data_IF_964706131188
#
_entry.id   IF_964706131188
#
_cell.length_a   1.000
_cell.length_b   1.000
_cell.length_c   1.000
_cell.angle_alpha   90.00
_cell.angle_beta   90.00
_cell.angle_gamma   90.00
#
_symmetry.space_group_name_H-M   'P 1'
#
loop_
_entity.id
_entity.type
_entity.pdbx_description
1 polymer ?
#
# COMPACT_ATOMS: atom_id res chain seq x y z
N UNK A 1 -79.41 37.46 -52.64
CA UNK A 1 -77.75 37.21 -53.38
C UNK A 1 -76.93 36.72 -52.39
N UNK A 2 -77.07 37.22 -51.65
CA UNK A 2 -76.19 37.02 -50.12
C UNK A 2 -76.13 35.97 -49.81
N UNK A 3 -76.52 35.07 -49.39
CA UNK A 3 -76.15 33.70 -48.70
C UNK A 3 -75.43 33.06 -49.67
N UNK A 4 -75.55 32.60 -50.91
CA UNK A 4 -74.48 31.61 -51.38
C UNK A 4 -73.09 31.63 -51.68
N UNK A 5 -73.28 33.59 -51.97
CA UNK A 5 -71.75 33.72 -52.08
C UNK A 5 -70.67 33.50 -50.19
N UNK A 6 -71.75 33.72 -49.37
CA UNK A 6 -70.74 33.03 -48.20
C UNK A 6 -70.28 31.83 -47.75
N UNK A 7 -71.41 30.77 -48.41
CA UNK A 7 -71.09 29.06 -48.41
C UNK A 7 -70.37 28.84 -49.04
N UNK A 8 -69.95 29.44 -50.36
CA UNK A 8 -68.78 29.47 -51.72
C UNK A 8 -67.57 29.79 -50.79
N UNK A 9 -67.89 30.97 -49.92
CA UNK A 9 -66.69 31.89 -49.14
C UNK A 9 -65.73 30.42 -47.98
N UNK A 10 -66.65 30.30 -47.48
CA UNK A 10 -66.82 29.59 -46.21
C UNK A 10 -66.12 27.89 -46.56
N UNK A 11 -66.58 27.69 -47.94
CA UNK A 11 -65.97 26.21 -48.44
C UNK A 11 -64.74 26.14 -49.23
N UNK A 12 -64.21 27.62 -49.76
CA UNK A 12 -63.09 27.53 -50.03
C UNK A 12 -62.23 27.57 -49.09
N UNK A 13 -62.52 28.47 -47.93
CA UNK A 13 -61.10 28.76 -47.09
C UNK A 13 -60.95 27.25 -46.07
N UNK A 14 -61.69 26.44 -46.15
CA UNK A 14 -61.90 25.55 -45.32
C UNK A 14 -60.92 24.44 -46.63
N UNK A 15 -61.00 24.38 -47.62
CA UNK A 15 -59.89 23.41 -48.88
C UNK A 15 -58.68 24.27 -48.68
N UNK A 16 -58.41 25.12 -48.49
CA UNK A 16 -57.11 26.00 -48.71
C UNK A 16 -56.89 25.64 -47.28
N UNK A 17 -57.20 26.03 -46.79
CA UNK A 17 -56.85 25.68 -44.49
C UNK A 17 -56.21 23.50 -44.77
N UNK A 18 -56.81 22.90 -45.63
CA UNK A 18 -56.62 21.65 -45.37
C UNK A 18 -55.48 21.03 -46.60
N UNK A 19 -55.27 21.34 -47.61
CA UNK A 19 -53.96 22.13 -48.58
C UNK A 19 -52.81 22.23 -48.04
N UNK A 20 -52.72 23.81 -47.17
CA UNK A 20 -52.07 23.83 -46.12
C UNK A 20 -51.72 23.21 -44.72
N UNK A 21 -52.07 22.37 -44.43
CA UNK A 21 -52.01 21.53 -43.30
C UNK A 21 -51.16 20.35 -43.86
N UNK A 22 -51.76 20.13 -44.85
CA UNK A 22 -51.29 18.45 -45.35
C UNK A 22 -49.64 18.83 -46.07
N UNK A 23 -49.35 20.14 -46.93
CA UNK A 23 -48.07 20.55 -46.99
C UNK A 23 -47.48 20.81 -45.63
N UNK A 24 -47.78 21.66 -44.60
CA UNK A 24 -47.24 21.51 -43.33
C UNK A 24 -46.67 20.58 -43.04
N UNK A 25 -47.28 19.27 -43.10
CA UNK A 25 -47.24 17.76 -42.22
C UNK A 25 -46.20 16.86 -43.52
N UNK A 26 -45.95 17.31 -44.70
CA UNK A 26 -45.41 17.02 -45.53
C UNK A 26 -44.08 17.33 -45.51
N UNK A 27 -43.90 18.65 -44.87
CA UNK A 27 -42.82 19.19 -44.91
C UNK A 27 -42.12 18.92 -43.19
N UNK A 28 -42.93 19.17 -42.55
CA UNK A 28 -42.67 17.99 -40.60
C UNK A 28 -42.05 16.99 -41.10
N UNK A 29 -42.60 15.88 -41.77
CA UNK A 29 -42.01 14.52 -42.25
C UNK A 29 -40.73 14.33 -42.91
N UNK A 30 -40.64 15.59 -44.03
CA UNK A 30 -39.76 15.89 -45.01
C UNK A 30 -38.08 16.21 -43.93
N UNK A 31 -38.28 17.33 -43.13
CA UNK A 31 -37.71 17.83 -41.55
C UNK A 31 -37.55 16.55 -40.95
N UNK A 32 -38.21 15.75 -40.42
CA UNK A 32 -37.41 14.80 -39.55
C UNK A 32 -36.61 13.83 -40.08
N UNK A 33 -36.75 13.29 -41.46
CA UNK A 33 -36.06 12.57 -42.34
C UNK A 33 -34.84 12.58 -42.23
N UNK A 34 -35.14 14.27 -42.83
CA UNK A 34 -33.61 15.63 -43.34
C UNK A 34 -32.81 15.00 -41.69
N UNK A 35 -33.03 15.26 -40.52
CA UNK A 35 -32.69 15.16 -39.42
C UNK A 35 -32.47 14.09 -38.96
N UNK A 36 -32.89 12.79 -38.68
CA UNK A 36 -32.74 11.49 -39.11
C UNK A 36 -31.37 11.01 -39.89
N UNK A 37 -31.47 11.28 -41.16
CA UNK A 37 -30.60 11.15 -41.84
C UNK A 37 -29.11 11.91 -41.69
N UNK A 38 -28.91 12.78 -41.22
CA UNK A 38 -28.26 13.82 -40.74
C UNK A 38 -27.53 13.31 -39.44
N UNK A 39 -28.05 12.72 -38.33
CA UNK A 39 -27.85 12.10 -37.19
C UNK A 39 -27.23 10.71 -37.75
N UNK A 40 -27.61 9.82 -38.69
CA UNK A 40 -26.75 8.62 -38.55
C UNK A 40 -25.31 9.41 -39.86
N UNK A 41 -25.38 9.99 -40.12
CA UNK A 41 -24.13 10.23 -41.23
C UNK A 41 -23.69 10.90 -40.62
N UNK A 42 -23.65 11.90 -39.68
CA UNK A 42 -22.26 12.30 -38.51
C UNK A 42 -22.68 12.11 -36.96
N UNK A 43 -23.80 12.17 -36.60
CA UNK A 43 -23.77 11.20 -35.47
C UNK A 43 -23.38 9.84 -34.92
N UNK A 44 -23.20 8.78 -35.84
CA UNK A 44 -23.14 7.60 -35.63
C UNK A 44 -21.22 7.69 -36.04
N UNK A 45 -20.56 8.22 -36.64
CA UNK A 45 -19.23 8.31 -37.10
C UNK A 45 -18.55 8.98 -35.65
N UNK A 46 -19.27 9.85 -35.81
CA UNK A 46 -18.79 11.02 -34.63
C UNK A 46 -18.73 10.59 -32.96
N UNK A 47 -19.92 10.06 -32.42
CA UNK A 47 -19.78 8.64 -31.51
C UNK A 47 -18.76 7.53 -31.21
N UNK A 48 -19.10 7.04 -32.69
CA UNK A 48 -17.70 6.32 -32.28
C UNK A 48 -16.61 6.90 -32.21
N UNK A 49 -16.22 7.56 -33.26
CA UNK A 49 -15.04 8.59 -32.86
C UNK A 49 -14.64 8.82 -31.53
N UNK A 50 -15.60 9.49 -30.53
CA UNK A 50 -15.21 10.09 -29.45
C UNK A 50 -15.57 9.11 -28.21
N UNK A 51 -16.34 7.82 -28.31
CA UNK A 51 -16.13 6.60 -28.01
C UNK A 51 -15.50 5.48 -27.84
N UNK A 52 -14.45 6.03 -28.94
CA UNK A 52 -12.86 5.11 -29.08
C UNK A 52 -12.31 5.65 -28.05
N UNK A 53 -11.67 4.22 -27.09
CA UNK A 53 -11.15 3.99 -26.35
C UNK A 53 -9.62 4.21 -27.01
N UNK A 54 -8.92 4.63 -26.73
CA UNK A 54 -7.49 4.45 -26.90
C UNK A 54 -6.77 3.31 -26.23
N UNK A 55 -6.87 2.33 -26.57
CA UNK A 55 -6.23 1.06 -25.72
C UNK A 55 -4.56 1.20 -26.69
N UNK A 56 -3.99 2.14 -25.91
CA UNK A 56 -2.29 1.56 -26.28
C UNK A 56 -2.08 0.26 -26.10
N UNK A 57 -1.49 -0.80 -26.85
CA UNK A 57 -1.03 -1.74 -27.29
C UNK A 57 0.06 -2.25 -25.93
N UNK A 58 -1.00 -2.84 -24.87
CA UNK A 58 0.29 -3.44 -23.86
C UNK A 58 1.13 -4.25 -24.31
N UNK A 59 2.72 -3.66 -23.98
CA UNK A 59 3.65 -4.73 -23.93
C UNK A 59 3.50 -5.70 -23.22
N UNK A 60 2.68 -6.74 -23.95
CA UNK A 60 2.63 -8.07 -22.83
C UNK A 60 3.99 -8.52 -23.03
N UNK A 61 4.78 -8.57 -24.18
CA UNK A 61 6.00 -9.54 -23.88
C UNK A 61 7.40 -8.83 -23.38
N UNK A 62 7.32 -7.88 -22.65
CA UNK A 62 7.84 -6.46 -21.74
C UNK A 62 7.50 -7.26 -20.44
N UNK A 63 6.13 -7.19 -20.01
CA UNK A 63 5.23 -7.55 -18.87
C UNK A 63 5.31 -8.94 -18.14
N UNK A 64 5.98 -9.99 -19.69
CA UNK A 64 5.99 -11.50 -19.15
C UNK A 64 7.53 -11.39 -18.93
N UNK A 65 8.58 -10.32 -19.48
CA UNK A 65 9.69 -10.74 -19.40
C UNK A 65 10.25 -10.20 -18.09
N UNK A 66 9.32 -9.26 -17.38
CA UNK A 66 9.19 -9.16 -15.92
C UNK A 66 8.69 -9.75 -15.09
N UNK A 67 8.28 -11.18 -15.19
CA UNK A 67 8.12 -11.95 -14.46
C UNK A 67 8.57 -12.04 -12.97
N UNK A 68 7.05 -11.70 -12.66
CA UNK A 68 7.35 -11.08 -10.91
C UNK A 68 7.84 -12.26 -10.29
N UNK A 69 7.62 -13.96 -10.55
CA UNK A 69 8.17 -14.88 -9.95
C UNK A 69 9.93 -15.11 -9.99
N UNK A 70 11.12 -14.25 -10.37
CA UNK A 70 12.39 -13.85 -10.29
C UNK A 70 12.71 -13.15 -9.22
N UNK A 71 11.84 -12.08 -8.66
CA UNK A 71 12.40 -11.49 -6.91
C UNK A 71 12.66 -12.47 -6.27
N UNK A 72 14.41 -12.48 -5.93
CA UNK A 72 14.64 -13.34 -4.91
C UNK A 72 15.54 -12.58 -3.43
N UNK A 73 14.74 -12.10 -2.53
CA UNK A 73 15.57 -11.64 -1.48
C UNK A 73 16.83 -12.44 -0.97
N UNK A 74 17.93 -12.17 -1.10
CA UNK A 74 19.30 -13.19 -0.38
C UNK A 74 19.16 -12.38 1.12
N UNK A 75 19.50 -13.19 1.76
CA UNK A 75 20.55 -12.88 3.17
C UNK A 75 20.92 -13.79 3.94
N UNK A 76 22.16 -13.09 4.44
CA UNK A 76 23.21 -14.15 5.10
C UNK A 76 22.97 -13.85 6.83
N UNK A 77 22.72 -15.28 7.42
CA UNK A 77 23.17 -15.38 8.78
C UNK A 77 24.60 -16.00 9.17
N UNK A 78 25.74 -15.02 9.76
CA UNK A 78 26.47 -15.54 10.15
C UNK A 78 26.24 -15.95 11.76
N UNK A 79 27.10 -16.93 11.88
CA UNK A 79 27.02 -17.65 13.44
C UNK A 79 28.26 -17.81 14.29
N UNK A 80 28.35 -17.41 14.99
CA UNK A 80 29.74 -17.93 15.57
C UNK A 80 29.17 -18.67 17.19
N UNK A 81 29.93 -19.34 17.52
CA UNK A 81 29.63 -20.41 19.14
C UNK A 81 30.68 -20.93 19.80
N UNK A 82 30.97 -21.18 20.15
CA UNK A 82 32.38 -21.50 21.25
C UNK A 82 32.78 -22.62 21.19
N UNK A 83 32.21 -23.60 20.48
CA UNK A 83 32.50 -24.37 19.50
C UNK A 83 32.48 -24.65 17.73
N UNK A 84 33.08 -25.08 17.36
CA UNK A 84 33.13 -25.76 15.65
C UNK A 84 31.56 -26.43 15.69
N UNK A 85 31.87 -27.43 16.13
CA UNK A 85 30.64 -28.70 16.05
C UNK A 85 29.11 -27.93 16.20
N UNK A 86 29.36 -26.74 17.69
CA UNK A 86 28.01 -26.52 18.03
C UNK A 86 27.35 -25.69 16.78
N UNK A 87 28.43 -24.69 16.42
CA UNK A 87 28.47 -23.64 15.10
C UNK A 87 27.34 -24.49 13.84
N UNK A 88 27.98 -25.48 14.31
CA UNK A 88 27.83 -26.31 12.53
C UNK A 88 26.41 -26.72 13.32
N UNK A 89 25.64 -27.38 14.03
CA UNK A 89 24.48 -27.64 14.65
C UNK A 89 23.58 -26.69 14.84
N UNK A 90 23.76 -25.19 14.90
CA UNK A 90 23.12 -24.32 15.04
C UNK A 90 22.88 -24.25 13.13
N UNK A 91 23.76 -23.74 12.67
CA UNK A 91 24.12 -23.80 10.77
C UNK A 91 22.51 -24.71 10.54
N UNK A 92 22.72 -26.24 11.12
CA UNK A 92 22.12 -27.05 10.22
C UNK A 92 20.52 -26.77 10.70
N UNK A 93 20.23 -26.63 12.14
CA UNK A 93 18.86 -25.61 12.72
C UNK A 93 18.10 -24.95 11.77
N UNK A 94 18.77 -23.60 11.56
CA UNK A 94 18.61 -22.75 11.19
C UNK A 94 17.67 -23.40 9.57
N UNK A 95 19.04 -23.87 8.92
CA UNK A 95 18.24 -24.01 7.56
C UNK A 95 17.17 -25.65 7.65
N UNK A 96 16.79 -25.99 8.44
CA UNK A 96 16.03 -26.85 8.51
C UNK A 96 14.99 -26.23 8.63
N UNK A 97 14.61 -25.25 10.03
CA UNK A 97 13.83 -24.33 10.61
C UNK A 97 13.47 -23.32 9.33
N UNK A 98 14.13 -22.77 8.85
CA UNK A 98 13.78 -21.49 7.65
C UNK A 98 13.87 -22.56 6.03
N UNK A 99 12.85 -22.85 6.14
CA UNK A 99 12.45 -23.75 5.19
C UNK A 99 12.69 -22.56 3.67
N UNK A 100 13.24 -22.74 2.41
CA UNK A 100 13.17 -22.15 1.45
C UNK A 100 11.78 -21.19 0.69
N UNK A 101 11.82 -20.25 1.21
CA UNK A 101 10.21 -19.28 0.64
C UNK A 101 11.12 -19.09 -0.47
N UNK A 102 10.18 -19.21 -2.34
CA UNK A 102 9.94 -18.89 -2.89
C UNK A 102 11.22 -17.85 -3.69
N UNK A 103 10.77 -16.64 -2.42
CA UNK A 103 11.08 -15.14 -2.58
C UNK A 103 12.59 -15.12 -1.58
N UNK A 104 12.60 -15.39 0.07
CA UNK A 104 13.65 -15.58 0.85
C UNK A 104 14.57 -16.59 0.47
N UNK A 105 15.64 -16.55 -0.06
CA UNK A 105 17.00 -17.51 0.55
C UNK A 105 17.93 -17.12 1.50
N UNK A 106 17.79 -17.72 2.55
CA UNK A 106 18.76 -17.23 3.77
C UNK A 106 19.98 -18.42 3.45
N UNK A 107 21.42 -18.19 4.07
CA UNK A 107 22.25 -18.99 3.57
C UNK A 107 22.77 -19.07 5.03
N UNK A 108 22.70 -19.80 6.18
CA UNK A 108 23.71 -19.37 7.47
C UNK A 108 24.77 -20.02 7.18
N UNK A 109 26.04 -19.42 7.11
CA UNK A 109 27.51 -19.62 7.10
C UNK A 109 28.21 -19.23 8.70
N UNK A 110 29.12 -20.16 9.24
CA UNK A 110 30.27 -20.17 10.09
C UNK A 110 30.97 -18.72 10.22
N UNK A 111 31.47 -18.47 11.58
CA UNK A 111 31.72 -16.88 11.61
C UNK A 111 32.67 -17.39 12.42
N UNK A 112 34.33 -17.42 11.86
CA UNK A 112 35.39 -17.80 12.73
C UNK A 112 35.68 -16.48 13.29
N UNK A 113 35.38 -16.58 14.82
CA UNK A 113 35.50 -15.06 15.84
C UNK A 113 36.27 -16.14 17.13
N UNK A 114 38.18 -15.37 17.63
CA UNK A 114 38.15 -15.66 18.71
C UNK A 114 37.29 -15.43 19.86
N UNK A 115 36.40 -16.06 20.33
CA UNK A 115 35.52 -16.14 21.34
C UNK A 115 36.27 -15.41 22.87
N UNK A 116 37.59 -16.15 23.18
CA UNK A 116 38.21 -16.22 24.62
C UNK A 116 37.97 -14.63 24.89
N UNK A 117 37.66 -13.57 24.73
CA UNK A 117 37.81 -12.38 24.67
C UNK A 117 36.45 -11.49 24.40
N UNK A 118 35.62 -12.16 24.20
CA UNK A 118 34.33 -11.53 23.36
C UNK A 118 33.36 -10.97 24.23
N UNK A 119 33.46 -9.55 25.08
CA UNK A 119 32.01 -9.48 26.15
C UNK A 119 31.38 -8.97 25.34
N UNK A 120 30.02 -8.82 25.75
CA UNK A 120 28.81 -8.03 24.82
C UNK A 120 29.49 -6.46 24.28
N UNK A 121 29.88 -6.16 25.61
CA UNK A 121 30.55 -4.68 25.38
C UNK A 121 31.88 -4.43 24.45
N UNK A 122 32.61 -5.71 24.12
CA UNK A 122 33.46 -5.55 22.99
C UNK A 122 33.25 -5.58 21.75
N UNK A 123 32.27 -6.42 21.66
CA UNK A 123 31.68 -6.05 20.63
C UNK A 123 30.50 -5.50 20.14
N UNK A 124 29.85 -4.77 20.81
CA UNK A 124 29.25 -3.96 20.61
C UNK A 124 30.49 -2.67 20.22
N UNK A 125 31.29 -2.22 20.81
CA UNK A 125 32.40 -1.51 20.51
C UNK A 125 32.93 -1.33 19.38
N UNK A 126 33.41 -2.65 18.88
CA UNK A 126 33.93 -2.86 17.77
C UNK A 126 33.33 -3.98 16.78
N UNK A 127 32.13 -3.75 16.39
CA UNK A 127 31.08 -4.18 15.97
C UNK A 127 31.82 -4.50 14.48
N UNK A 128 31.92 -3.30 13.76
CA UNK A 128 32.48 -2.65 12.30
C UNK A 128 33.55 -3.83 11.72
N UNK A 129 34.20 -4.01 13.24
CA UNK A 129 35.46 -5.08 12.89
C UNK A 129 35.63 -6.67 11.99
N UNK A 130 34.08 -7.18 12.40
CA UNK A 130 33.44 -7.99 12.33
C UNK A 130 32.00 -8.75 11.46
N UNK A 131 31.61 -7.69 11.32
CA UNK A 131 30.16 -7.33 10.32
C UNK A 131 30.40 -6.96 8.80
N UNK A 132 30.14 -8.02 8.36
CA UNK A 132 30.34 -7.05 6.60
C UNK A 132 29.16 -6.25 6.83
N UNK A 133 29.77 -4.66 5.41
CA UNK A 133 28.75 -4.01 5.24
C UNK A 133 27.68 -4.09 4.51
N UNK A 134 27.31 -5.38 4.55
CA UNK A 134 26.44 -5.42 3.65
C UNK A 134 24.75 -5.28 4.37
N UNK A 135 24.03 -4.12 3.89
CA UNK A 135 22.52 -4.23 4.92
C UNK A 135 22.15 -5.61 4.02
N UNK A 136 21.10 -6.03 5.45
CA UNK A 136 20.44 -7.00 5.06
C UNK A 136 20.99 -8.57 5.94
N UNK A 137 22.07 -8.79 6.05
CA UNK A 137 22.10 -9.87 6.95
C UNK A 137 21.88 -9.63 8.75
N UNK A 138 22.29 -11.05 9.32
CA UNK A 138 22.08 -11.19 10.66
C UNK A 138 23.54 -12.08 10.95
N UNK A 139 23.74 -11.83 12.26
CA UNK A 139 24.81 -12.16 13.31
C UNK A 139 24.53 -12.54 14.36
N UNK A 140 24.36 -13.98 14.15
CA UNK A 140 24.13 -14.63 15.97
C UNK A 140 25.61 -14.88 16.67
N UNK A 141 25.63 -14.62 17.68
CA UNK A 141 27.17 -15.00 18.51
C UNK A 141 26.82 -15.35 19.62
N UNK A 142 27.49 -16.24 20.40
CA UNK A 142 27.48 -16.92 21.31
C UNK A 142 28.72 -16.19 22.81
N UNK A 143 27.13 -15.57 23.50
CA UNK A 143 28.35 -14.97 24.44
C UNK A 143 27.93 -15.36 26.07
N UNK A 144 29.14 -15.91 26.53
CA UNK A 144 29.06 -17.14 27.82
C UNK A 144 28.48 -16.09 29.15
N UNK A 145 28.91 -14.91 29.22
CA UNK A 145 27.89 -13.66 30.10
C UNK A 145 27.16 -12.71 29.53
N UNK A 146 25.94 -13.86 29.22
CA UNK A 146 24.79 -12.88 28.69
C UNK A 146 23.96 -12.83 30.37
N UNK A 147 23.87 -11.83 30.65
CA UNK A 147 22.71 -11.50 31.94
C UNK A 147 21.13 -11.17 31.57
N UNK A 148 20.59 -12.28 32.59
CA UNK A 148 19.09 -12.30 32.74
C UNK A 148 18.33 -12.51 31.58
N UNK A 149 19.01 -12.81 30.22
CA UNK A 149 18.29 -13.57 29.60
C UNK A 149 19.41 -14.79 28.39
N UNK A 150 18.73 -16.19 27.54
CA UNK A 150 19.35 -16.56 27.06
C UNK A 150 19.61 -16.34 25.53
N UNK A 151 18.53 -15.39 25.14
CA UNK A 151 18.86 -14.49 23.95
C UNK A 151 18.29 -13.03 23.84
N UNK A 152 19.05 -12.54 23.28
CA UNK A 152 19.16 -11.29 23.35
C UNK A 152 19.18 -10.68 21.99
N UNK A 153 17.91 -9.86 21.64
CA UNK A 153 18.05 -9.63 20.22
C UNK A 153 18.64 -7.48 20.57
N UNK A 154 19.46 -7.29 19.40
CA UNK A 154 19.44 -6.00 19.20
C UNK A 154 19.39 -5.17 17.67
N UNK A 155 19.44 -3.88 17.72
CA UNK A 155 18.87 -2.90 16.93
C UNK A 155 19.59 -2.92 15.59
N UNK A 156 20.97 -3.70 15.88
CA UNK A 156 21.91 -3.90 14.67
C UNK A 156 21.93 -5.16 13.86
N UNK A 157 21.17 -5.69 13.93
CA UNK A 157 20.52 -7.41 13.80
C UNK A 157 22.07 -8.28 13.69
N UNK A 158 22.04 -7.77 15.35
CA UNK A 158 22.84 -9.24 15.87
C UNK A 158 21.80 -9.28 17.10
N UNK A 159 22.33 -10.92 17.27
CA UNK A 159 21.83 -11.96 18.38
C UNK A 159 23.01 -12.50 19.10
N UNK A 160 22.78 -11.85 20.34
CA UNK A 160 23.84 -12.89 21.52
C UNK A 160 22.63 -14.09 21.83
N UNK A 161 23.43 -15.13 22.00
CA UNK A 161 22.81 -16.12 22.74
C UNK A 161 23.63 -16.85 23.67
N UNK A 162 23.27 -17.60 24.80
CA UNK A 162 23.73 -17.97 25.97
C UNK A 162 24.40 -19.53 25.63
N UNK A 163 25.52 -19.77 26.22
CA UNK A 163 26.04 -21.66 25.70
C UNK A 163 24.88 -22.35 26.19
N UNK A 164 23.85 -22.01 27.35
CA UNK A 164 22.56 -22.67 27.34
C UNK A 164 21.58 -22.62 26.70
N UNK A 165 21.61 -21.27 26.18
CA UNK A 165 20.53 -21.53 25.06
C UNK A 165 19.80 -22.38 24.13
N UNK A 166 18.45 -22.66 23.85
CA UNK A 166 18.37 -24.13 23.29
C UNK A 166 17.99 -23.70 21.77
N UNK A 167 18.49 -24.03 20.81
CA UNK A 167 18.94 -23.73 19.53
C UNK A 167 17.65 -23.86 18.86
N UNK A 168 16.78 -24.91 19.10
CA UNK A 168 15.70 -24.99 18.54
C UNK A 168 14.60 -23.21 18.84
N UNK A 169 14.75 -22.60 20.04
CA UNK A 169 14.24 -21.24 20.48
C UNK A 169 14.50 -20.30 19.59
N UNK A 170 15.73 -20.34 19.69
CA UNK A 170 17.01 -19.60 18.86
C UNK A 170 16.14 -19.38 17.41
N UNK A 171 16.23 -20.90 16.76
CA UNK A 171 15.44 -20.69 15.20
C UNK A 171 14.07 -20.17 15.22
N UNK A 172 13.11 -20.24 16.21
CA UNK A 172 11.99 -20.05 15.97
C UNK A 172 11.98 -18.82 16.12
N UNK A 173 12.64 -17.63 17.56
CA UNK A 173 12.66 -16.28 17.15
C UNK A 173 13.61 -15.68 16.01
N UNK A 174 14.54 -16.44 15.55
CA UNK A 174 14.96 -15.61 14.10
C UNK A 174 13.82 -15.40 13.26
N UNK A 175 12.88 -16.78 13.31
CA UNK A 175 12.12 -16.91 12.05
C UNK A 175 10.86 -15.96 12.34
N UNK A 176 10.14 -16.01 13.53
CA UNK A 176 9.40 -15.01 13.72
C UNK A 176 9.45 -13.40 14.07
N UNK A 177 10.43 -13.47 14.89
CA UNK A 177 10.98 -12.32 15.20
C UNK A 177 11.45 -11.54 14.31
N UNK A 178 12.66 -11.68 13.51
CA UNK A 178 13.13 -11.01 12.47
C UNK A 178 12.91 -11.06 11.19
N UNK A 179 12.45 -12.33 10.79
CA UNK A 179 12.27 -12.27 9.84
C UNK A 179 10.96 -12.43 9.48
N UNK A 180 10.05 -12.26 10.43
CA UNK A 180 8.60 -12.35 10.36
C UNK A 180 8.08 -12.72 9.18
N UNK A 181 8.15 -14.04 9.08
CA UNK A 181 8.31 -15.02 7.51
C UNK A 181 7.24 -14.94 7.22
N UNK A 182 5.99 -15.26 7.88
CA UNK A 182 4.19 -14.77 7.34
C UNK A 182 3.80 -13.81 6.51
N UNK A 183 4.41 -12.44 7.32
CA UNK A 183 4.18 -11.38 6.91
C UNK A 183 4.83 -10.87 5.20
N UNK A 184 6.51 -11.59 5.05
CA UNK A 184 7.13 -11.51 3.94
C UNK A 184 6.58 -12.40 3.19
N UNK A 185 5.94 -13.59 3.24
CA UNK A 185 5.12 -14.30 2.35
C UNK A 185 3.91 -13.81 1.48
N UNK A 186 3.26 -13.44 3.21
CA UNK A 186 1.80 -12.82 2.61
C UNK A 186 1.96 -11.32 1.69
N UNK A 187 3.15 -11.16 2.02
CA UNK A 187 3.09 -9.51 1.58
C UNK A 187 3.74 -10.04 -0.34
N UNK A 188 4.43 -11.04 -0.53
CA UNK A 188 5.27 -11.54 -1.86
C UNK A 188 3.83 -12.11 -3.28
N UNK A 189 3.18 -12.97 -1.48
CA UNK A 189 2.01 -13.63 -2.48
C UNK A 189 0.73 -12.18 -2.86
N UNK A 190 0.71 -11.08 -1.79
CA UNK A 190 -0.06 -10.30 -2.91
C UNK A 190 0.38 -9.51 -3.98
N UNK A 191 1.50 -9.08 -3.91
CA UNK A 191 2.17 -8.67 -5.21
C UNK A 191 2.12 -9.73 -6.38
N UNK A 192 2.41 -10.90 -6.37
CA UNK A 192 2.40 -12.13 -7.17
C UNK A 192 1.22 -12.69 -7.49
N UNK A 193 -0.05 -12.77 -6.52
CA UNK A 193 -0.88 -13.61 -7.21
C UNK A 193 -2.00 -12.62 -6.48
N UNK A 194 -2.54 -11.53 -6.59
CA UNK A 194 -3.40 -10.58 -5.56
C UNK A 194 -4.97 -11.17 -5.93
N UNK A 195 -5.09 -12.11 -6.88
CA UNK A 195 -6.38 -12.90 -7.30
C UNK A 195 -6.78 -13.68 -6.45
N UNK A 196 -5.79 -14.38 -5.31
CA UNK A 196 -5.98 -15.49 -4.51
C UNK A 196 -5.92 -15.35 -3.07
N UNK A 197 -5.98 -13.78 -2.85
CA UNK A 197 -6.00 -13.03 -1.41
C UNK A 197 -7.50 -13.22 -0.76
N UNK A 198 -7.66 -14.22 0.06
CA UNK A 198 -9.32 -13.31 0.95
C UNK A 198 -9.01 -12.69 1.17
N UNK A 199 -10.03 -11.30 1.03
CA UNK A 199 -10.31 -10.67 1.82
C UNK A 199 -10.96 -10.52 3.04
N UNK A 200 -10.92 -11.47 3.89
CA UNK A 200 -10.98 -11.93 5.17
C UNK A 200 -10.05 -11.45 5.98
N UNK A 201 -8.74 -11.80 5.68
CA UNK A 201 -7.98 -11.52 6.85
C UNK A 201 -7.17 -10.41 7.18
N UNK A 202 -7.78 -9.35 8.23
CA UNK A 202 -7.66 -8.03 8.46
C UNK A 202 -6.06 -7.67 8.79
N UNK A 203 -5.14 -8.76 8.75
CA UNK A 203 -3.54 -8.62 8.86
C UNK A 203 -3.03 -7.89 7.42
N UNK A 204 -4.21 -8.50 5.98
CA UNK A 204 -3.82 -7.68 5.26
C UNK A 204 -4.04 -5.76 4.90
N UNK A 205 -5.02 -5.75 5.29
CA UNK A 205 -5.60 -4.20 5.48
C UNK A 205 -4.54 -2.81 5.86
N UNK A 206 -3.53 -3.69 7.14
CA UNK A 206 -2.71 -2.53 7.74
C UNK A 206 -0.97 -2.95 6.96
N UNK A 207 -1.05 -3.61 6.17
CA UNK A 207 0.33 -3.99 5.77
C UNK A 207 1.07 -3.38 4.46
N UNK A 208 1.46 -2.57 4.53
CA UNK A 208 2.11 -1.36 3.82
C UNK A 208 2.74 -2.45 2.74
N UNK A 209 2.04 -1.88 1.45
CA UNK A 209 2.61 -2.70 0.02
C UNK A 209 3.48 -2.30 -0.73
N UNK A 210 4.76 -3.04 -0.54
CA UNK A 210 6.05 -2.90 -1.47
C UNK A 210 5.70 -1.55 -3.03
N UNK A 211 6.23 -0.67 -3.04
CA UNK A 211 5.82 0.10 -4.16
C UNK A 211 7.25 1.31 -4.49
N UNK A 212 7.96 1.78 -5.52
CA UNK A 212 8.97 2.25 -5.85
C UNK A 212 8.78 3.73 -5.16
N UNK A 213 7.34 4.27 -4.97
CA UNK A 213 7.30 5.37 -4.27
C UNK A 213 6.07 5.44 -3.76
N UNK A 214 5.81 6.18 -2.11
CA UNK A 214 4.97 6.39 -1.20
C UNK A 214 4.95 7.64 -1.32
N UNK A 215 3.70 8.37 -1.34
CA UNK A 215 2.82 9.85 -0.89
C UNK A 215 2.57 9.22 0.78
N UNK A 216 3.39 9.66 1.49
CA UNK A 216 2.82 10.31 3.25
C UNK A 216 2.06 11.24 3.15
N UNK A 217 1.19 11.30 4.01
CA UNK A 217 0.17 12.42 4.37
C UNK A 217 0.00 12.49 5.73
N UNK A 218 0.47 13.43 6.21
CA UNK A 218 0.13 13.48 7.91
C UNK A 218 -1.18 15.07 7.85
N UNK A 219 -2.16 14.44 8.61
CA UNK A 219 -3.23 15.09 8.13
C UNK A 219 -3.24 15.39 10.54
N UNK A 220 -3.64 16.99 10.26
CA UNK A 220 -3.47 17.28 12.02
C UNK A 220 -5.20 17.89 11.67
N UNK A 221 -5.92 17.47 12.44
CA UNK A 221 -7.38 17.89 12.59
C UNK A 221 -7.94 18.41 14.01
N UNK A 222 -8.17 20.28 14.03
CA UNK A 222 -8.35 20.63 14.64
C UNK A 222 -9.87 21.56 14.70
N UNK A 223 -11.05 20.11 15.49
CA UNK A 223 -12.70 20.44 15.34
C UNK A 223 -13.07 21.42 16.03
N UNK A 224 -12.28 22.30 16.73
CA UNK A 224 -12.56 23.54 17.76
C UNK A 224 -11.66 24.54 17.44
N UNK A 225 -11.27 25.05 16.66
CA UNK A 225 -10.55 26.22 16.23
C UNK A 225 -10.88 27.43 17.31
N UNK A 226 -12.01 27.53 17.64
CA UNK A 226 -12.54 28.87 18.53
C UNK A 226 -11.66 28.42 19.79
N UNK A 227 -12.08 27.31 20.73
CA UNK A 227 -11.73 27.65 21.76
C UNK A 227 -10.08 26.77 22.17
N UNK A 228 -9.41 26.05 21.05
CA UNK A 228 -8.64 25.40 20.84
C UNK A 228 -7.48 25.96 19.71
N UNK A 229 -6.39 27.26 19.94
CA UNK A 229 -5.81 27.42 19.48
C UNK A 229 -4.27 26.83 19.28
N UNK A 230 -3.81 25.68 18.67
CA UNK A 230 -3.19 24.93 18.08
C UNK A 230 -2.32 25.86 17.22
N UNK A 231 -1.04 26.38 17.28
CA UNK A 231 0.18 26.24 16.83
C UNK A 231 1.28 26.15 17.20
N UNK A 232 1.16 24.70 15.57
CA UNK A 232 2.25 23.77 15.07
C UNK A 232 2.51 23.97 13.92
N UNK A 233 4.29 23.67 13.83
CA UNK A 233 4.40 23.94 12.24
C UNK A 233 5.03 22.20 11.98
N UNK A 234 3.84 22.13 11.55
CA UNK A 234 3.82 20.44 11.42
C UNK A 234 4.76 20.15 10.16
N UNK A 235 5.01 21.00 9.36
CA UNK A 235 5.79 21.05 8.42
C UNK A 235 7.46 20.87 8.51
N UNK A 236 8.53 21.98 9.63
CA UNK A 236 9.20 21.47 10.06
C UNK A 236 9.42 20.61 10.93
N UNK A 237 8.54 19.94 12.11
CA UNK A 237 8.61 18.80 12.66
C UNK A 237 8.95 17.55 12.31
N UNK A 238 7.97 17.38 10.73
CA UNK A 238 7.98 16.49 10.07
C UNK A 238 9.61 16.11 9.40
N UNK A 239 10.06 17.54 8.66
CA UNK A 239 11.20 17.35 8.55
C UNK A 239 12.19 16.80 9.55
N UNK A 240 11.97 17.23 10.86
CA UNK A 240 13.09 17.19 12.17
C UNK A 240 12.99 15.59 12.25
N UNK A 241 11.61 15.12 12.76
CA UNK A 241 11.59 13.75 13.01
C UNK A 241 11.35 12.84 12.47
N UNK A 242 10.74 12.89 11.21
CA UNK A 242 10.16 11.82 10.29
C UNK A 242 11.30 11.77 8.95
N UNK A 243 11.38 12.61 8.57
CA UNK A 243 12.63 12.13 7.36
C UNK A 243 13.67 12.03 7.61
N UNK A 244 14.69 11.81 8.77
CA UNK A 244 15.80 10.75 9.24
C UNK A 244 15.46 9.29 9.23
N UNK A 245 14.18 9.11 9.15
CA UNK A 245 13.31 7.33 9.32
C UNK A 245 13.37 7.19 7.57
N UNK A 246 13.19 8.09 6.86
CA UNK A 246 12.57 7.91 5.33
C UNK A 246 13.91 8.20 4.38
N UNK A 247 15.19 8.44 5.10
CA UNK A 247 16.39 8.54 4.35
C UNK A 247 17.15 7.49 4.52
N UNK A 248 16.39 6.66 5.63
CA UNK A 248 17.61 4.95 5.67
C UNK A 248 16.23 3.99 4.81
N UNK A 249 15.18 4.71 3.97
CA UNK A 249 14.82 3.50 2.85
C UNK A 249 14.65 4.01 1.69
N UNK A 250 15.27 4.86 2.06
CA UNK A 250 15.32 6.10 0.39
C UNK A 250 16.18 5.37 -0.81
N UNK A 251 16.80 4.48 -0.61
CA UNK A 251 17.54 3.37 -1.64
C UNK A 251 16.61 2.45 -2.10
N UNK A 252 15.29 2.08 -1.68
CA UNK A 252 14.81 0.82 -1.69
C UNK A 252 12.99 1.61 -2.10
N UNK A 253 12.83 3.18 -1.82
CA UNK A 253 11.58 3.39 -2.58
C UNK A 253 11.66 5.13 -1.95
N UNK A 254 11.09 5.81 -3.15
CA UNK A 254 11.16 7.17 -3.05
C UNK A 254 9.87 7.53 -2.26
N UNK A 255 9.96 8.69 -1.08
CA UNK A 255 9.26 8.84 -0.47
C UNK A 255 8.56 10.33 -0.41
N UNK A 256 7.49 11.25 -0.39
CA UNK A 256 7.17 12.40 -0.45
C UNK A 256 6.19 12.69 0.41
N UNK A 257 6.96 13.27 1.41
CA UNK A 257 5.79 13.82 2.78
C UNK A 257 5.39 15.37 2.51
N UNK A 258 3.79 14.96 2.82
CA UNK A 258 2.63 16.27 2.57
C UNK A 258 2.60 16.56 4.30
N UNK A 259 1.67 17.47 4.54
CA UNK A 259 1.04 18.02 5.77
C UNK A 259 -0.13 19.01 5.46
N UNK A 260 -1.04 18.15 6.17
CA UNK A 260 -2.34 19.03 5.54
C UNK A 260 -3.20 19.34 7.19
N UNK A 261 -3.93 20.75 7.47
CA UNK A 261 -4.23 20.89 8.52
C UNK A 261 -6.48 20.80 8.06
N UNK A 262 -7.15 20.18 9.06
CA UNK A 262 -8.31 20.01 9.03
C UNK A 262 -9.25 20.52 9.89
N UNK A 263 -10.35 21.56 9.68
CA UNK A 263 -10.87 22.47 10.76
C UNK A 263 -12.07 22.28 10.90
N UNK A 264 -12.55 22.36 11.81
CA UNK A 264 -13.76 22.20 12.06
C UNK A 264 -15.05 20.85 11.50
N UNK A 265 -14.08 19.93 11.24
CA UNK A 265 -14.50 18.60 11.22
C UNK A 265 -15.26 17.47 12.14
N UNK A 266 -16.19 17.18 12.26
CA UNK A 266 -17.04 16.17 13.19
C UNK A 266 -16.49 14.80 12.08
N UNK A 267 -16.32 14.41 13.37
CA UNK A 267 -15.61 12.91 13.09
C UNK A 267 -16.59 11.69 13.23
N UNK A 268 -17.61 11.62 12.74
CA UNK A 268 -18.93 11.23 12.79
C UNK A 268 -18.98 10.15 13.55
N UNK A 269 -18.36 9.76 15.05
CA UNK A 269 -17.75 8.88 15.93
C UNK A 269 -17.72 9.41 16.79
N UNK A 270 -18.83 8.89 17.52
CA UNK A 270 -18.99 9.27 19.31
C UNK A 270 -18.09 8.41 20.44
N UNK A 271 -16.96 9.01 21.02
CA UNK A 271 -15.76 8.37 22.10
C UNK A 271 -17.04 7.09 22.82
N UNK A 272 -16.35 6.58 22.86
CA UNK A 272 -16.88 5.47 23.89
C UNK A 272 -16.17 5.61 25.60
N UNK A 273 -16.25 5.56 26.45
CA UNK A 273 -16.21 5.72 27.57
C UNK A 273 -15.27 4.88 28.26
N UNK A 274 -13.93 4.74 28.52
CA UNK A 274 -13.15 3.35 28.93
C UNK A 274 -13.70 3.15 30.14
N UNK A 275 -13.40 2.22 31.28
CA UNK A 275 -12.77 2.02 32.05
C UNK A 275 -12.34 2.65 32.87
N UNK A 276 -11.08 3.60 32.47
CA UNK A 276 -10.17 4.48 33.31
C UNK A 276 -10.99 6.04 33.23
N UNK A 277 -11.74 6.21 32.43
CA UNK A 277 -12.69 7.28 32.74
C UNK A 277 -12.13 8.20 31.21
N UNK A 278 -11.51 7.72 30.64
CA UNK A 278 -10.89 8.35 29.14
C UNK A 278 -11.80 7.88 27.81
N UNK A 279 -12.35 9.01 27.21
CA UNK A 279 -12.76 8.73 25.60
C UNK A 279 -11.74 8.24 24.85
N UNK A 280 -12.39 6.88 24.39
CA UNK A 280 -11.50 6.43 23.31
C UNK A 280 -12.59 5.55 21.99
N UNK A 281 -11.57 5.49 20.49
CA UNK A 281 -12.59 5.23 19.92
C UNK A 281 -11.86 3.77 19.23
N UNK A 282 -12.70 2.98 19.01
CA UNK A 282 -12.24 1.56 18.95
C UNK A 282 -11.59 1.27 17.49
N UNK A 283 -10.60 0.61 17.41
CA UNK A 283 -10.19 0.54 15.81
C UNK A 283 -11.23 0.07 14.70
N UNK A 284 -12.62 -0.77 14.78
CA UNK A 284 -13.54 -0.68 14.31
C UNK A 284 -13.96 0.34 13.28
N UNK A 285 -13.81 2.02 14.11
CA UNK A 285 -14.32 2.88 13.77
C UNK A 285 -13.74 3.73 12.74
N UNK A 286 -12.56 3.54 12.68
CA UNK A 286 -11.73 3.91 12.24
C UNK A 286 -11.61 3.99 10.59
N UNK A 287 -12.25 3.52 9.56
CA UNK A 287 -12.69 3.28 8.55
C UNK A 287 -13.90 4.20 8.15
N UNK A 288 -14.84 4.81 9.69
CA UNK A 288 -15.70 5.64 9.58
C UNK A 288 -15.10 7.06 9.52
N UNK A 289 -13.96 7.45 10.23
CA UNK A 289 -13.40 8.28 10.00
C UNK A 289 -12.15 8.86 8.83
N UNK A 290 -11.49 7.72 8.02
CA UNK A 290 -10.54 7.98 7.22
C UNK A 290 -11.45 7.98 5.81
N UNK A 291 -12.51 7.62 5.85
CA UNK A 291 -12.72 7.71 4.37
C UNK A 291 -13.79 9.09 4.00
N UNK A 292 -14.02 10.44 4.92
CA UNK A 292 -14.15 11.66 4.55
C UNK A 292 -13.15 12.47 4.68
N UNK A 293 -11.57 12.17 5.14
CA UNK A 293 -10.56 12.80 5.24
C UNK A 293 -10.18 12.56 3.44
N UNK A 294 -9.85 11.16 3.17
CA UNK A 294 -9.61 10.62 1.80
C UNK A 294 -10.25 11.32 0.53
N UNK A 295 -11.63 11.80 0.77
CA UNK A 295 -11.93 12.76 -0.54
C UNK A 295 -11.39 14.03 -0.36
N UNK A 296 -11.26 14.63 0.70
CA UNK A 296 -10.34 16.12 0.57
C UNK A 296 -9.06 15.96 0.20
N UNK A 297 -8.34 15.18 -0.36
CA UNK A 297 -7.29 14.76 -0.77
C UNK A 297 -7.34 14.71 -2.11
N UNK A 298 -7.88 14.92 -2.98
CA UNK A 298 -8.39 14.53 -4.53
C UNK A 298 -8.60 16.60 -5.00
#
# INVERSE_FOLDING_TARGET
MESDRAVGEAASSFNDSAEEAEKIDKYRMGAAISFAVMLLVIGIPLWWKTTEVHRAALPYSQIEAMDPSSVTIRMKIWVSASSPTRTSNIIMLLKSSLVDHQVLKVDALPLKMGLDDVTFEVFEKHNSRWLPETLGNLILVEVPSLNGSDILFTNDRIVYFSPNADVNVLARLVKEHLLHDYNLVSKVVSIVSPQNLSVKDDTFLNALRASPSYDVVLTVINSDPEHLAVNWDVASDLRRYFQPLLNQVDDISSHHVKSQWLYLLDLGETPKMDSAGVNVLSFSQLPHIITPLRLLTY
#
